data_IF_352402885983
#
_entry.id   IF_352402885983
#
_cell.length_a   1.000
_cell.length_b   1.000
_cell.length_c   1.000
_cell.angle_alpha   90.00
_cell.angle_beta   90.00
_cell.angle_gamma   90.00
#
_symmetry.space_group_name_H-M   'P 1'
#
loop_
_entity.id
_entity.type
_entity.pdbx_description
1 polymer ?
#
# COMPACT_ATOMS: atom_id res chain seq x y z
N UNK A 1 -2.00 9.04 6.73
CA UNK A 1 -0.95 8.84 6.49
C UNK A 1 -0.47 8.42 5.18
N UNK A 2 0.98 8.58 5.06
CA UNK A 2 1.74 8.24 3.52
C UNK A 2 1.99 6.18 4.13
N UNK A 3 1.32 5.39 3.21
CA UNK A 3 1.78 4.28 3.31
C UNK A 3 2.85 3.92 1.87
N UNK A 4 3.92 3.45 2.30
CA UNK A 4 4.96 3.55 0.85
C UNK A 4 5.57 1.72 1.09
N UNK A 5 4.76 0.84 -0.16
CA UNK A 5 4.97 -0.30 -0.43
C UNK A 5 5.76 -0.64 -1.40
N UNK A 6 6.97 -1.26 -0.88
CA UNK A 6 8.55 -1.42 -2.14
C UNK A 6 8.38 -3.11 -2.14
N UNK A 7 8.90 -3.16 -3.39
CA UNK A 7 9.20 -4.68 -4.09
C UNK A 7 9.99 -4.91 -5.45
N UNK A 8 10.71 -5.55 -5.69
CA UNK A 8 11.24 -5.25 -6.63
C UNK A 8 10.07 -5.74 -8.09
N UNK A 9 9.30 -6.85 -7.54
CA UNK A 9 7.89 -6.50 -8.23
C UNK A 9 6.78 -6.33 -7.27
N UNK A 10 6.14 -5.03 -7.45
CA UNK A 10 4.55 -5.16 -6.64
C UNK A 10 3.24 -5.32 -7.72
N UNK A 11 2.83 -6.42 -7.57
CA UNK A 11 1.93 -6.56 -8.56
C UNK A 11 0.44 -5.31 -8.18
N UNK A 12 -0.01 -5.08 -9.31
CA UNK A 12 -1.04 -4.32 -9.32
C UNK A 12 -2.37 -4.30 -8.36
N UNK A 13 -2.69 -6.10 -8.38
CA UNK A 13 -3.93 -6.12 -7.91
C UNK A 13 -3.74 -5.69 -6.17
N UNK A 14 -2.49 -6.00 -5.25
CA UNK A 14 -1.68 -6.11 -4.23
C UNK A 14 -2.12 -4.60 -3.36
N UNK A 15 -1.73 -3.93 -4.58
CA UNK A 15 -2.21 -2.09 -4.45
C UNK A 15 -3.17 -2.07 -4.29
N UNK A 16 -4.02 -2.39 -5.03
CA UNK A 16 -5.32 -1.98 -4.79
C UNK A 16 -6.17 -2.40 -3.93
N UNK A 17 -5.81 -3.84 -3.43
CA UNK A 17 -6.22 -4.02 -2.13
C UNK A 17 -5.76 -3.66 -0.93
N UNK A 18 -4.31 -3.06 -1.06
CA UNK A 18 -4.22 -2.28 -0.06
C UNK A 18 -4.63 -0.48 0.18
N UNK A 19 -4.76 -0.37 -0.88
CA UNK A 19 -5.72 0.92 -1.06
C UNK A 19 -6.87 1.04 -0.69
N UNK A 20 -7.56 -0.40 -0.65
CA UNK A 20 -9.16 -0.43 -0.18
C UNK A 20 -8.93 -0.54 1.15
N UNK A 21 -8.06 -1.50 1.87
CA UNK A 21 -7.92 -1.99 3.43
C UNK A 21 -7.59 -1.02 4.05
N UNK A 22 -6.89 0.31 3.63
CA UNK A 22 -5.95 1.52 4.15
C UNK A 22 -7.44 2.84 4.07
N UNK A 23 -8.28 2.48 3.07
CA UNK A 23 -8.91 3.57 2.53
C UNK A 23 -8.05 5.06 1.94
N UNK A 24 -6.98 4.19 1.15
CA UNK A 24 -6.37 5.58 0.73
C UNK A 24 -6.81 6.26 -0.30
N UNK A 25 -6.47 7.31 -0.61
CA UNK A 25 -7.13 8.23 -1.79
C UNK A 25 -6.68 8.20 -2.87
N UNK A 26 -5.32 7.72 -2.93
CA UNK A 26 -4.61 7.97 -4.40
C UNK A 26 -3.77 6.88 -4.35
N UNK A 27 -3.03 5.79 -5.23
CA UNK A 27 -1.78 5.63 -5.36
C UNK A 27 -0.92 6.25 -6.13
N UNK A 28 0.02 6.46 -6.17
CA UNK A 28 1.03 6.98 -6.64
C UNK A 28 2.83 5.91 -6.63
N UNK A 29 3.27 5.89 -7.97
CA UNK A 29 4.12 5.24 -8.40
C UNK A 29 5.53 6.58 -8.08
N UNK A 30 6.33 5.94 -7.21
CA UNK A 30 7.25 6.99 -6.25
C UNK A 30 8.57 6.02 -7.37
N UNK A 31 9.06 5.38 -7.67
CA UNK A 31 9.67 4.52 -8.54
C UNK A 31 9.32 3.24 -9.38
N UNK A 32 9.97 2.12 -9.87
CA UNK A 32 9.55 1.41 -10.51
C UNK A 32 9.55 0.04 -9.77
N UNK A 33 9.95 0.32 -8.53
CA UNK A 33 10.10 -0.55 -7.11
C UNK A 33 9.33 0.22 -5.70
N UNK A 34 8.88 1.00 -6.05
CA UNK A 34 7.75 1.72 -5.11
C UNK A 34 6.64 2.24 -5.24
N UNK A 35 5.78 2.16 -4.70
CA UNK A 35 4.43 3.00 -4.61
C UNK A 35 4.29 3.69 -3.08
N UNK A 36 3.15 4.70 -3.29
CA UNK A 36 2.72 5.44 -1.82
C UNK A 36 1.12 5.33 -2.51
N UNK A 37 0.71 5.03 -1.35
CA UNK A 37 -0.79 4.92 -0.74
C UNK A 37 -1.22 6.32 -0.11
N UNK A 38 -1.97 7.42 -0.89
CA UNK A 38 -2.12 8.14 0.05
C UNK A 38 -3.05 8.41 1.22
N UNK A 39 -2.85 9.19 2.02
CA UNK A 39 -3.71 9.31 2.93
C UNK A 39 -4.27 8.13 3.88
N UNK A 40 -3.74 6.94 3.49
CA UNK A 40 -4.19 5.77 4.77
C UNK A 40 -4.23 6.00 5.88
N UNK A 41 -5.39 4.99 6.47
CA UNK A 41 -5.54 5.24 8.06
C UNK A 41 -3.92 4.44 8.84
N UNK A 42 -3.59 5.01 9.80
CA UNK A 42 -2.91 3.98 9.94
C UNK A 42 -3.44 3.10 11.28
N UNK A 43 -4.65 3.08 11.80
CA UNK A 43 -5.26 2.38 12.46
C UNK A 43 -5.44 0.74 11.48
N UNK A 44 -5.28 1.03 10.02
CA UNK A 44 -4.77 -0.32 9.36
C UNK A 44 -4.02 -1.24 9.62
N UNK A 45 -2.59 -0.09 10.23
CA UNK A 45 -1.30 -1.03 10.36
C UNK A 45 -1.54 -2.58 10.20
N UNK A 46 -2.00 -2.80 11.40
CA UNK A 46 -1.73 -4.53 11.85
C UNK A 46 -2.50 -5.02 10.66
N UNK A 47 -3.65 -4.78 10.31
CA UNK A 47 -3.85 -5.39 8.88
C UNK A 47 -3.14 -5.81 7.50
N UNK A 48 -2.50 -4.38 7.14
CA UNK A 48 -1.67 -4.09 6.44
C UNK A 48 -0.46 -4.70 6.52
N UNK A 49 -0.08 -5.26 7.91
CA UNK A 49 1.16 -5.91 8.28
C UNK A 49 0.70 -7.40 8.19
N UNK A 50 -0.66 -7.81 8.22
CA UNK A 50 0.02 -9.33 8.05
C UNK A 50 -0.93 -9.63 6.32
N UNK A 51 -1.31 -8.91 5.69
CA UNK A 51 -1.50 -8.41 4.34
C UNK A 51 -0.14 -8.96 3.74
N UNK A 52 0.92 -7.96 3.95
CA UNK A 52 2.59 -8.29 3.54
C UNK A 52 3.04 -9.28 4.02
N UNK A 53 2.60 -10.34 4.90
CA UNK A 53 3.81 -11.21 5.64
C UNK A 53 3.06 -12.57 4.39
N UNK A 54 2.30 -12.51 3.44
CA UNK A 54 1.76 -13.95 2.53
C UNK A 54 2.48 -13.55 1.54
#
# INVERSE_FOLDING_TARGET
>A
MNLIVQGPDVPTPGLKQLAKLTGAAAIEAVSRTAFRLLDADDRARAEVAAFCET
#
